data_IF_666406854690
#
_entry.id   IF_666406854690
#
_cell.length_a   1.000
_cell.length_b   1.000
_cell.length_c   1.000
_cell.angle_alpha   90.00
_cell.angle_beta   90.00
_cell.angle_gamma   90.00
#
_symmetry.space_group_name_H-M   'P 1'
#
loop_
_entity.id
_entity.type
_entity.pdbx_description
1 polymer ?
#
# COMPACT_ATOMS: atom_id res chain seq x y z
N UNK A 1 82.35 16.31 -31.60
CA UNK A 1 80.92 17.13 -32.11
C UNK A 1 80.16 16.03 -31.52
N UNK A 2 79.77 14.75 -31.97
CA UNK A 2 79.17 13.79 -31.66
C UNK A 2 78.89 14.02 -30.25
N UNK A 3 80.01 14.19 -29.13
CA UNK A 3 79.66 14.20 -27.39
C UNK A 3 79.38 15.03 -27.47
N UNK A 4 78.82 16.51 -27.88
CA UNK A 4 77.74 17.55 -27.01
C UNK A 4 76.35 17.50 -27.63
N UNK A 5 76.37 16.72 -28.63
CA UNK A 5 75.00 16.34 -29.35
C UNK A 5 74.37 14.68 -27.98
N UNK A 6 74.82 14.09 -28.11
CA UNK A 6 74.51 12.41 -26.80
C UNK A 6 74.10 13.51 -25.51
N UNK A 7 74.79 14.55 -25.08
CA UNK A 7 74.82 14.97 -24.14
C UNK A 7 73.20 15.68 -24.14
N UNK A 8 73.15 16.63 -24.86
CA UNK A 8 71.84 17.38 -25.00
C UNK A 8 70.37 16.88 -25.07
N UNK A 9 70.65 15.25 -25.90
CA UNK A 9 69.84 14.52 -25.93
C UNK A 9 69.47 13.55 -24.56
N UNK A 10 70.09 13.14 -24.21
CA UNK A 10 70.00 12.89 -22.90
C UNK A 10 69.36 13.72 -21.84
N UNK A 11 69.94 15.41 -21.50
CA UNK A 11 69.03 16.56 -21.30
C UNK A 11 68.15 16.66 -21.50
N UNK A 12 67.40 16.54 -22.67
CA UNK A 12 66.26 16.92 -23.41
C UNK A 12 65.29 15.88 -22.87
N UNK A 13 65.75 14.56 -23.20
CA UNK A 13 64.75 13.52 -23.44
C UNK A 13 63.78 13.31 -22.11
N UNK A 14 64.10 13.80 -20.74
CA UNK A 14 63.59 14.15 -19.15
C UNK A 14 62.31 14.95 -19.50
N UNK A 15 62.96 15.76 -19.93
CA UNK A 15 61.70 16.95 -19.89
C UNK A 15 60.83 16.82 -21.15
N UNK A 16 61.04 16.31 -22.39
CA UNK A 16 59.89 16.30 -23.11
C UNK A 16 59.20 15.11 -22.71
N UNK A 17 59.58 13.78 -21.88
CA UNK A 17 58.47 12.80 -20.92
C UNK A 17 57.62 13.44 -20.33
N UNK A 18 58.33 14.55 -19.64
CA UNK A 18 57.28 15.12 -18.21
C UNK A 18 56.52 16.01 -19.31
N UNK A 19 56.75 16.66 -20.39
CA UNK A 19 55.97 17.58 -20.97
C UNK A 19 55.22 16.97 -21.54
N UNK A 20 54.93 15.44 -21.71
CA UNK A 20 53.98 14.16 -22.69
C UNK A 20 53.17 13.93 -21.43
N UNK A 21 53.51 13.75 -20.40
CA UNK A 21 53.14 13.39 -19.20
C UNK A 21 51.92 14.74 -18.88
N UNK A 22 52.19 15.58 -19.21
CA UNK A 22 51.65 17.26 -18.24
C UNK A 22 50.61 17.25 -19.22
N UNK A 23 50.95 17.04 -21.02
CA UNK A 23 49.66 17.66 -21.63
C UNK A 23 48.50 15.92 -21.51
N UNK A 24 49.08 14.71 -21.30
CA UNK A 24 48.03 13.82 -21.63
C UNK A 24 47.39 13.87 -20.21
N UNK A 25 47.72 14.54 -18.50
CA UNK A 25 46.97 15.05 -18.06
C UNK A 25 46.04 15.43 -18.01
N UNK A 26 46.09 17.07 -18.62
CA UNK A 26 45.75 17.85 -18.52
C UNK A 26 44.50 17.80 -19.94
N UNK A 27 44.70 17.11 -20.15
CA UNK A 27 43.28 16.78 -21.37
C UNK A 27 42.51 15.43 -20.72
N UNK A 28 43.02 14.37 -19.86
CA UNK A 28 42.35 13.75 -19.19
C UNK A 28 41.18 14.70 -17.97
N UNK A 29 42.36 15.46 -17.71
CA UNK A 29 41.08 16.23 -16.83
C UNK A 29 39.90 16.87 -17.04
N UNK A 30 40.66 17.48 -18.53
CA UNK A 30 39.53 18.38 -18.76
C UNK A 30 38.31 17.48 -19.52
N UNK A 31 38.36 16.20 -20.04
CA UNK A 31 37.31 15.18 -20.38
C UNK A 31 36.50 14.92 -19.04
N UNK A 32 37.05 14.08 -18.05
CA UNK A 32 36.51 14.16 -17.04
C UNK A 32 35.05 15.47 -15.94
N UNK A 33 36.02 16.70 -16.48
CA UNK A 33 34.94 17.84 -16.11
C UNK A 33 34.04 17.72 -17.16
N UNK A 34 34.22 17.75 -18.17
CA UNK A 34 33.15 17.54 -19.58
C UNK A 34 31.95 16.61 -19.27
N UNK A 35 32.36 15.27 -18.77
CA UNK A 35 31.56 14.09 -18.52
C UNK A 35 30.93 14.55 -17.12
N UNK A 36 31.18 14.83 -16.41
CA UNK A 36 30.93 15.31 -15.32
C UNK A 36 29.66 16.50 -15.23
N UNK A 37 29.62 17.52 -15.91
CA UNK A 37 28.78 18.57 -16.72
C UNK A 37 28.07 17.87 -17.60
N UNK A 38 28.21 16.82 -18.30
CA UNK A 38 26.98 16.61 -19.14
C UNK A 38 26.26 15.29 -18.25
N UNK A 39 26.72 14.59 -17.54
CA UNK A 39 26.23 13.92 -16.33
C UNK A 39 24.86 14.75 -15.53
N UNK A 40 25.50 15.67 -15.24
CA UNK A 40 24.54 17.10 -14.14
C UNK A 40 23.61 17.36 -14.93
N UNK A 41 23.93 18.02 -16.53
CA UNK A 41 22.70 18.02 -17.34
C UNK A 41 22.00 16.71 -17.90
N UNK A 42 22.29 15.71 -17.45
CA UNK A 42 21.53 14.60 -18.25
C UNK A 42 20.30 14.43 -16.76
N UNK A 43 20.88 14.35 -15.50
CA UNK A 43 20.42 14.41 -14.49
C UNK A 43 19.68 15.37 -14.13
N UNK A 44 19.53 15.92 -14.23
CA UNK A 44 18.56 17.50 -14.67
C UNK A 44 17.44 17.77 -15.82
N UNK A 45 18.07 17.27 -16.54
CA UNK A 45 16.63 16.57 -17.38
C UNK A 45 15.74 15.83 -16.91
N UNK A 46 16.43 14.49 -16.52
CA UNK A 46 16.32 13.51 -15.69
C UNK A 46 14.89 13.81 -14.84
N UNK A 47 15.22 14.64 -14.01
CA UNK A 47 14.45 15.51 -12.59
C UNK A 47 13.35 16.43 -13.60
N UNK A 48 13.86 16.86 -14.32
CA UNK A 48 12.38 18.27 -15.29
C UNK A 48 11.30 16.92 -15.79
N UNK A 49 11.71 15.68 -16.59
CA UNK A 49 11.38 14.56 -17.09
C UNK A 49 10.09 14.08 -16.00
N UNK A 50 10.68 13.78 -14.86
CA UNK A 50 10.27 13.24 -13.67
C UNK A 50 8.95 13.85 -12.90
N UNK A 51 9.44 15.51 -12.03
CA UNK A 51 8.30 16.67 -11.90
C UNK A 51 7.35 16.29 -13.18
N UNK A 52 7.58 16.70 -14.35
CA UNK A 52 6.32 17.28 -15.39
C UNK A 52 5.86 15.75 -15.61
N UNK A 53 5.78 14.45 -15.41
CA UNK A 53 5.26 13.14 -14.61
C UNK A 53 4.75 13.39 -13.67
N UNK A 54 4.61 13.71 -12.43
CA UNK A 54 4.10 14.01 -11.59
C UNK A 54 2.78 14.65 -10.93
N UNK A 55 3.41 15.65 -11.91
CA UNK A 55 2.58 17.10 -11.94
C UNK A 55 1.37 16.50 -13.00
N UNK A 56 1.77 15.35 -14.42
CA UNK A 56 0.42 14.85 -14.91
C UNK A 56 0.14 13.50 -14.79
N UNK A 57 0.35 13.23 -13.17
CA UNK A 57 -0.64 12.46 -12.68
C UNK A 57 -1.87 12.87 -12.76
N UNK A 58 -2.53 12.59 -13.61
CA UNK A 58 -3.67 13.35 -13.76
C UNK A 58 -4.98 13.19 -12.38
N UNK A 59 -5.43 14.00 -11.47
CA UNK A 59 -6.84 13.54 -10.70
C UNK A 59 -7.16 12.85 -10.63
N UNK A 60 -7.86 11.77 -11.47
CA UNK A 60 -7.49 10.66 -11.68
C UNK A 60 -6.47 9.79 -11.17
N UNK A 61 -5.51 9.84 -11.33
CA UNK A 61 -4.54 8.86 -10.31
C UNK A 61 -4.39 9.32 -9.16
N UNK A 62 -4.35 10.38 -8.60
CA UNK A 62 -4.95 11.01 -7.20
C UNK A 62 -6.33 10.68 -6.79
N UNK A 63 -7.25 10.18 -7.33
CA UNK A 63 -8.19 10.02 -6.97
C UNK A 63 -8.32 8.74 -6.71
N UNK A 64 -7.81 7.91 -7.77
CA UNK A 64 -7.75 6.08 -7.24
C UNK A 64 -6.97 6.09 -6.36
N UNK A 65 -5.51 6.87 -5.63
CA UNK A 65 -4.58 6.70 -4.31
C UNK A 65 -5.53 7.24 -3.03
N UNK A 66 -6.31 8.32 -3.16
CA UNK A 66 -7.65 9.19 -2.31
C UNK A 66 -8.15 7.69 -1.59
N UNK A 67 -9.28 6.73 -3.16
CA UNK A 67 -9.97 6.27 -3.09
C UNK A 67 -9.85 4.52 -2.10
N UNK A 68 -8.24 4.26 -1.96
CA UNK A 68 -7.60 2.81 -1.58
C UNK A 68 -7.70 3.12 0.06
N UNK A 69 -7.65 4.64 0.56
CA UNK A 69 -7.62 4.68 2.32
C UNK A 69 -6.51 4.93 2.61
N UNK A 70 -4.89 5.07 1.90
CA UNK A 70 -4.24 5.04 2.23
C UNK A 70 -3.32 6.45 2.53
N UNK A 71 -3.93 7.64 2.74
CA UNK A 71 -3.76 8.40 2.41
C UNK A 71 -2.16 8.86 3.77
N UNK A 72 -2.60 8.18 4.61
CA UNK A 72 -1.57 8.32 6.33
C UNK A 72 -0.44 7.71 5.74
N UNK A 73 -0.34 6.22 4.70
CA UNK A 73 1.09 5.89 3.97
C UNK A 73 1.89 6.52 3.48
N UNK A 74 1.46 7.65 2.62
CA UNK A 74 1.87 8.72 1.97
C UNK A 74 2.78 9.90 2.82
N UNK A 75 2.33 9.95 3.96
CA UNK A 75 2.81 10.95 4.75
C UNK A 75 3.63 10.26 5.65
N UNK A 76 4.03 9.17 5.64
CA UNK A 76 5.12 8.04 6.25
C UNK A 76 6.61 8.49 5.60
N UNK A 77 6.16 8.34 4.41
CA UNK A 77 7.46 7.99 3.53
C UNK A 77 8.71 9.21 3.85
N UNK A 78 9.73 8.46 4.90
CA UNK A 78 10.66 9.42 4.84
C UNK A 78 11.79 9.06 4.00
N UNK A 79 11.88 8.12 3.15
CA UNK A 79 12.73 7.56 1.87
C UNK A 79 12.17 7.49 0.78
N UNK A 80 13.58 8.55 -0.28
CA UNK A 80 13.19 7.72 -1.90
C UNK A 80 12.93 6.68 -2.38
N UNK A 81 13.36 5.69 -1.72
CA UNK A 81 13.68 4.28 -2.40
C UNK A 81 12.06 3.42 -1.74
N UNK A 82 11.87 4.14 -0.45
CA UNK A 82 10.68 3.54 -0.22
C UNK A 82 9.35 3.78 -0.92
N UNK A 83 9.45 5.41 -1.31
CA UNK A 83 8.20 5.84 -2.75
C UNK A 83 8.70 5.04 -3.66
N UNK A 84 9.71 4.71 -4.34
CA UNK A 84 10.08 4.08 -6.12
C UNK A 84 9.43 2.30 -5.44
N UNK A 85 9.49 1.97 -4.27
CA UNK A 85 8.77 0.53 -4.03
C UNK A 85 7.49 0.86 -4.22
N UNK A 86 6.60 1.49 -3.48
CA UNK A 86 5.13 1.77 -3.91
C UNK A 86 5.07 1.75 -5.27
N UNK A 87 5.43 2.92 -5.50
CA UNK A 87 5.23 2.92 -7.17
C UNK A 87 5.32 1.85 -8.33
N UNK A 88 6.52 0.85 -8.02
CA UNK A 88 6.47 -0.07 -8.94
C UNK A 88 5.65 -0.75 -8.32
N UNK A 89 5.42 -1.09 -7.10
CA UNK A 89 3.82 -2.11 -6.46
C UNK A 89 2.39 -1.59 -7.62
N UNK A 90 2.31 -0.27 -7.14
CA UNK A 90 0.75 0.04 -7.34
C UNK A 90 0.90 -0.07 -9.68
N UNK A 91 1.93 0.11 -10.14
CA UNK A 91 2.04 -0.16 -11.05
C UNK A 91 1.67 -1.39 -11.44
N UNK A 92 2.41 -2.20 -11.34
CA UNK A 92 2.34 -3.91 -11.72
C UNK A 92 1.07 -4.26 -10.93
N UNK A 93 0.25 -3.96 -9.88
CA UNK A 93 -1.27 -4.32 -9.37
C UNK A 93 -2.03 -3.25 -10.44
N UNK A 94 -1.53 -1.99 -10.96
CA UNK A 94 -2.85 -1.63 -12.02
C UNK A 94 -2.79 -2.43 -13.22
N UNK A 95 -1.09 -2.92 -14.03
CA UNK A 95 -0.93 -3.95 -14.78
C UNK A 95 -1.88 -5.31 -14.55
N UNK A 96 -1.63 -5.50 -13.58
CA UNK A 96 -2.44 -6.95 -13.12
C UNK A 96 -4.12 -6.99 -13.18
N UNK A 97 -4.37 -5.55 -12.70
CA UNK A 97 -6.16 -5.59 -12.99
C UNK A 97 -6.25 -5.03 -14.62
N UNK A 98 -5.63 -4.67 -15.26
CA UNK A 98 -5.64 -3.50 -16.57
C UNK A 98 -6.15 -5.09 -17.69
N UNK A 99 -4.88 -6.02 -17.10
CA UNK A 99 -5.09 -7.61 -18.20
C UNK A 99 -5.96 -8.34 -17.90
N UNK A 100 -6.87 -8.45 -16.32
CA UNK A 100 -8.17 -9.24 -16.27
C UNK A 100 -8.90 -8.22 -17.10
N UNK A 101 -8.95 -6.88 -16.46
CA UNK A 101 -10.56 -6.47 -17.43
C UNK A 101 -10.41 -6.71 -18.94
N UNK A 102 -9.27 -6.76 -19.82
CA UNK A 102 -9.21 -7.08 -21.37
C UNK A 102 -9.48 -8.74 -21.24
N UNK A 103 -8.37 -9.08 -20.87
CA UNK A 103 -8.83 -10.91 -20.99
C UNK A 103 -9.99 -11.61 -20.53
N UNK A 104 -10.26 -10.79 -19.34
CA UNK A 104 -11.23 -11.59 -18.48
C UNK A 104 -10.57 -12.32 -17.45
N UNK A 105 -11.82 -12.00 -15.93
CA UNK A 105 -10.74 -12.92 -14.91
C UNK A 105 -10.68 -14.23 -14.77
N UNK A 106 -9.73 -14.66 -14.37
CA UNK A 106 -9.48 -16.10 -14.39
C UNK A 106 -9.99 -16.29 -12.82
N UNK A 107 -11.37 -16.67 -12.64
CA UNK A 107 -11.94 -16.89 -11.51
C UNK A 107 -11.09 -18.50 -10.75
N UNK A 108 -10.72 -18.19 -9.46
CA UNK A 108 -10.66 -19.63 -9.08
C UNK A 108 -11.40 -19.78 -7.15
N UNK A 109 -12.91 -19.81 -7.85
CA UNK A 109 -14.18 -19.68 -6.75
C UNK A 109 -14.07 -18.26 -6.77
N UNK A 110 -13.80 -17.71 -5.78
CA UNK A 110 -14.76 -15.78 -5.60
C UNK A 110 -13.18 -14.96 -5.33
N UNK A 111 -12.54 -15.60 -5.83
CA UNK A 111 -11.38 -14.84 -6.20
C UNK A 111 -10.66 -14.72 -7.60
N UNK A 112 -10.01 -13.62 -8.09
CA UNK A 112 -9.47 -13.61 -9.25
C UNK A 112 -7.85 -14.34 -8.99
N UNK A 113 -7.22 -15.24 -9.68
CA UNK A 113 -5.73 -15.46 -9.80
C UNK A 113 -5.23 -14.97 -10.09
N UNK A 114 -5.17 -13.66 -10.79
CA UNK A 114 -4.19 -13.10 -11.92
C UNK A 114 -4.33 -11.59 -10.86
N UNK A 115 -5.37 -10.99 -10.72
CA UNK A 115 -5.81 -9.81 -9.78
C UNK A 115 -6.29 -9.59 -8.89
N UNK A 116 -6.41 -10.82 -7.91
CA UNK A 116 -7.17 -11.02 -6.44
C UNK A 116 -8.29 -10.04 -6.12
N UNK A 117 -8.84 -9.63 -7.33
CA UNK A 117 -10.06 -8.92 -7.43
C UNK A 117 -11.23 -10.24 -6.85
N UNK A 118 -12.19 -9.55 -6.15
CA UNK A 118 -13.36 -10.49 -5.54
C UNK A 118 -14.24 -10.18 -6.18
N UNK A 119 -14.87 -11.12 -6.36
CA UNK A 119 -16.29 -11.46 -7.24
C UNK A 119 -17.20 -11.30 -6.38
N UNK A 120 -17.85 -9.92 -6.18
CA UNK A 120 -18.65 -9.49 -4.90
C UNK A 120 -20.34 -10.44 -5.52
N UNK A 121 -20.66 -10.80 -6.69
CA UNK A 121 -21.38 -11.64 -7.24
C UNK A 121 -22.04 -12.76 -5.68
N UNK A 122 -23.03 -12.67 -5.10
CA UNK A 122 -23.24 -13.77 -4.39
C UNK A 122 -24.57 -14.97 -4.80
N UNK A 123 -23.92 -15.22 -5.93
CA UNK A 123 -23.75 -16.74 -6.56
C UNK A 123 -23.36 -17.22 -6.14
N UNK A 124 -24.20 -18.47 -5.15
CA UNK A 124 -24.09 -19.61 -4.77
C UNK A 124 -22.57 -20.29 -5.04
N UNK A 125 -22.86 -20.76 -6.62
CA UNK A 125 -21.68 -21.73 -7.52
C UNK A 125 -20.37 -21.03 -7.57
N UNK A 126 -19.83 -19.59 -7.19
CA UNK A 126 -18.62 -19.48 -7.33
C UNK A 126 -18.19 -19.06 -6.10
N UNK A 127 -18.68 -19.52 -4.99
CA UNK A 127 -17.91 -19.12 -3.65
C UNK A 127 -17.90 -20.69 -3.18
N UNK A 128 -16.88 -20.93 -2.25
CA UNK A 128 -16.81 -22.39 -1.48
C UNK A 128 -17.09 -22.11 -0.31
N UNK A 129 -18.25 -22.48 -0.08
CA UNK A 129 -18.67 -22.03 1.27
C UNK A 129 -18.46 -23.17 2.50
N UNK A 130 -17.90 -22.55 3.60
CA UNK A 130 -17.75 -23.44 4.83
C UNK A 130 -19.08 -22.82 5.73
N UNK A 131 -20.64 -23.70 5.53
CA UNK A 131 -21.45 -22.88 6.71
C UNK A 131 -21.91 -21.57 6.21
N UNK A 132 -21.68 -20.51 7.38
CA UNK A 132 -22.04 -18.88 7.04
C UNK A 132 -20.94 -18.45 6.20
N UNK A 133 -20.01 -18.80 6.09
CA UNK A 133 -18.60 -18.03 5.37
C UNK A 133 -17.85 -19.04 3.91
N UNK A 134 -17.55 -18.03 3.08
CA UNK A 134 -16.56 -18.56 2.05
C UNK A 134 -15.26 -18.83 2.63
N UNK A 135 -14.60 -20.11 2.60
CA UNK A 135 -13.11 -20.30 2.46
C UNK A 135 -12.18 -19.29 1.90
N UNK A 136 -12.38 -18.90 0.75
CA UNK A 136 -11.62 -17.97 -0.01
C UNK A 136 -11.68 -16.59 -0.03
N UNK A 137 -13.16 -15.87 0.12
CA UNK A 137 -12.93 -14.34 0.50
C UNK A 137 -13.56 -14.41 1.84
N UNK A 138 -13.89 -15.13 2.69
CA UNK A 138 -14.82 -14.86 3.64
C UNK A 138 -15.88 -13.89 3.54
N UNK A 139 -16.34 -13.71 2.15
CA UNK A 139 -18.19 -13.58 2.30
C UNK A 139 -18.51 -14.11 3.13
N UNK A 140 -20.20 -13.58 3.59
CA UNK A 140 -20.87 -14.33 4.41
C UNK A 140 -22.24 -14.74 3.33
N UNK A 141 -22.89 -16.04 3.49
CA UNK A 141 -23.41 -16.53 2.09
C UNK A 141 -25.21 -15.38 2.59
N UNK A 142 -25.51 -15.24 1.26
CA UNK A 142 -26.85 -14.47 1.44
C UNK A 142 -28.31 -15.37 2.20
N UNK A 143 -27.99 -16.30 2.30
CA UNK A 143 -29.19 -16.94 3.14
C UNK A 143 -28.08 -18.16 4.73
N UNK A 144 -26.92 -17.71 4.47
CA UNK A 144 -26.34 -17.84 5.96
C UNK A 144 -27.55 -18.56 7.00
N UNK A 145 -27.11 -19.64 7.95
CA UNK A 145 -27.81 -19.58 9.17
C UNK A 145 -26.55 -19.67 10.08
N UNK A 146 -26.50 -19.21 10.88
CA UNK A 146 -25.49 -18.96 11.87
C UNK A 146 -26.05 -19.75 13.28
N UNK A 147 -24.77 -20.31 13.65
CA UNK A 147 -24.84 -21.13 14.66
C UNK A 147 -23.99 -20.24 15.95
N UNK A 148 -25.11 -19.28 16.71
CA UNK A 148 -24.67 -18.53 17.54
C UNK A 148 -24.96 -19.54 19.07
N UNK A 149 -23.65 -19.34 20.03
CA UNK A 149 -23.41 -19.87 21.09
C UNK A 149 -23.59 -18.74 21.74
N UNK A 150 -24.22 -18.50 23.31
CA UNK A 150 -24.13 -17.54 23.89
C UNK A 150 -22.35 -17.77 25.04
N UNK A 151 -21.64 -16.22 24.64
CA UNK A 151 -20.22 -16.60 25.34
C UNK A 151 -20.50 -15.39 26.26
N UNK A 152 -21.67 -14.69 26.53
CA UNK A 152 -21.42 -13.63 27.72
C UNK A 152 -22.89 -13.22 27.87
N UNK A 153 -22.91 -12.78 28.90
CA UNK A 153 -24.05 -12.31 29.48
C UNK A 153 -24.20 -10.88 30.51
N UNK A 154 -24.67 -9.87 30.47
CA UNK A 154 -24.39 -9.11 31.66
C UNK A 154 -26.00 -8.81 32.07
N UNK A 155 -26.17 -8.01 32.91
CA UNK A 155 -27.64 -7.62 33.84
C UNK A 155 -27.16 -6.40 34.47
N UNK A 156 -27.85 -5.58 34.34
CA UNK A 156 -27.98 -4.15 34.79
C UNK A 156 -29.30 -3.51 35.60
N UNK A 157 -29.59 -3.30 36.58
CA UNK A 157 -30.88 -3.02 37.44
C UNK A 157 -30.88 -1.27 37.50
N UNK A 158 -31.43 -0.62 37.47
CA UNK A 158 -32.12 0.60 37.23
C UNK A 158 -32.95 1.02 38.61
N UNK A 159 -32.67 1.57 39.48
CA UNK A 159 -34.50 2.15 40.10
C UNK A 159 -34.70 3.22 40.05
N UNK A 160 -35.99 3.56 39.66
CA UNK A 160 -36.27 4.64 39.47
C UNK A 160 -37.54 5.16 40.05
N UNK A 161 -37.92 6.19 41.31
CA UNK A 161 -39.22 6.53 41.57
C UNK A 161 -40.06 7.37 40.70
N UNK A 162 -41.36 6.76 40.38
CA UNK A 162 -42.02 7.29 39.62
C UNK A 162 -43.72 7.66 40.34
N UNK A 163 -44.01 8.63 39.89
CA UNK A 163 -45.46 9.26 40.56
C UNK A 163 -46.68 8.61 39.66
N UNK A 164 -47.50 7.77 40.58
CA UNK A 164 -48.37 7.56 39.84
C UNK A 164 -49.68 7.43 40.86
N UNK A 165 -50.76 7.83 40.42
CA UNK A 165 -51.91 8.16 41.32
C UNK A 165 -52.15 8.91 42.31
N UNK A 166 -51.17 9.86 42.70
CA UNK A 166 -50.99 10.61 44.37
C UNK A 166 -49.59 10.11 44.74
N UNK A 167 -48.92 8.96 44.69
CA UNK A 167 -48.17 8.61 45.68
C UNK A 167 -46.42 7.91 44.49
N UNK A 168 -45.05 7.72 45.48
CA UNK A 168 -44.23 7.31 44.59
C UNK A 168 -44.44 6.05 44.57
N UNK A 169 -43.81 5.33 43.30
CA UNK A 169 -44.04 3.82 43.09
C UNK A 169 -42.25 3.81 42.58
N UNK A 170 -41.77 2.87 43.67
CA UNK A 170 -40.64 2.40 43.30
C UNK A 170 -40.25 1.40 42.26
N UNK A 171 -40.32 1.91 40.69
CA UNK A 171 -39.82 0.53 39.66
C UNK A 171 -38.48 0.26 39.90
N UNK A 172 -38.27 -0.92 39.28
CA UNK A 172 -36.82 -1.60 39.01
C UNK A 172 -36.76 -2.38 37.73
N UNK A 173 -36.15 -1.22 36.82
CA UNK A 173 -35.78 -1.72 35.48
C UNK A 173 -34.91 -2.82 35.04
N UNK A 174 -34.33 -3.63 34.60
CA UNK A 174 -33.94 -4.84 34.55
C UNK A 174 -33.45 -4.70 33.04
N UNK A 175 -32.27 -4.72 33.24
CA UNK A 175 -31.77 -4.56 31.26
C UNK A 175 -30.62 -5.77 31.46
N UNK A 176 -31.06 -6.66 30.28
CA UNK A 176 -29.87 -7.86 30.18
C UNK A 176 -29.59 -7.62 28.54
N UNK A 177 -28.17 -7.64 28.91
CA UNK A 177 -27.63 -7.83 27.34
C UNK A 177 -27.20 -9.73 27.11
N UNK A 178 -27.48 -9.89 26.50
CA UNK A 178 -26.52 -11.68 25.98
C UNK A 178 -25.79 -11.46 24.58
N UNK A 179 -24.76 -11.32 24.71
CA UNK A 179 -23.17 -11.77 23.73
C UNK A 179 -23.60 -12.97 23.19
N UNK A 180 -23.51 -13.49 22.09
CA UNK A 180 -23.39 -14.31 20.89
C UNK A 180 -22.15 -14.35 20.34
N UNK A 181 -21.70 -15.64 19.80
CA UNK A 181 -20.87 -15.83 19.10
C UNK A 181 -21.15 -16.75 17.98
N UNK A 182 -20.88 -16.89 16.07
CA UNK A 182 -21.02 -17.91 15.54
C UNK A 182 -19.95 -18.85 15.66
N UNK A 183 -20.06 -20.04 15.69
CA UNK A 183 -18.97 -21.15 15.93
C UNK A 183 -18.27 -21.16 14.46
N UNK A 184 -18.95 -20.92 13.47
CA UNK A 184 -18.04 -20.75 12.43
C UNK A 184 -17.18 -19.49 11.43
N UNK A 185 -17.85 -18.50 11.80
CA UNK A 185 -17.68 -17.03 11.26
C UNK A 185 -17.27 -16.24 12.25
N UNK A 186 -17.51 -16.48 13.89
CA UNK A 186 -16.67 -15.68 14.99
C UNK A 186 -17.51 -14.50 15.26
N UNK A 187 -18.18 -14.17 14.02
CA UNK A 187 -19.22 -13.02 14.17
C UNK A 187 -19.97 -12.88 15.52
N UNK A 188 -19.93 -11.69 16.20
CA UNK A 188 -20.89 -11.36 17.16
C UNK A 188 -21.91 -10.80 17.11
N UNK A 189 -23.21 -11.32 17.75
CA UNK A 189 -24.04 -10.13 18.18
C UNK A 189 -24.76 -10.03 19.60
N UNK A 190 -25.56 -9.13 19.35
CA UNK A 190 -25.79 -8.81 21.27
C UNK A 190 -27.45 -8.50 20.47
N UNK A 191 -27.99 -9.35 21.93
CA UNK A 191 -29.64 -9.29 22.09
C UNK A 191 -29.65 -8.38 23.29
N UNK A 192 -30.87 -7.41 23.19
CA UNK A 192 -31.08 -6.75 24.61
C UNK A 192 -32.34 -6.89 24.99
N UNK A 193 -32.20 -7.48 26.48
CA UNK A 193 -34.23 -7.42 26.58
C UNK A 193 -34.20 -6.44 28.21
N UNK A 194 -35.44 -5.65 27.88
CA UNK A 194 -35.50 -4.53 28.99
C UNK A 194 -36.75 -5.14 29.88
N UNK A 195 -37.08 -5.56 31.02
CA UNK A 195 -38.31 -5.92 31.49
C UNK A 195 -38.19 -4.75 32.95
N UNK A 196 -39.40 -4.68 33.60
CA UNK A 196 -39.53 -4.45 34.76
C UNK A 196 -40.06 -5.32 35.53
N UNK A 197 -39.29 -5.59 36.56
CA UNK A 197 -39.46 -6.36 37.97
C UNK A 197 -40.11 -5.84 39.28
#
# INVERSE_FOLDING_TARGET
MWLAIFIVCIFLSPFILLLMVWIVGTTVSFMEDAISDIKGKLDKQRCMRRQRRLERLSDAERTCLAMRGDMSALESITNLDELELIIKKAEYEHVRQSACSKLGHKWDGCVCEICGARNTSAERDIHQWDDCVCKICGAEAPDAKHDWELINQESTEIESDEWYGGHFVRMTFVTEINTYRCRHCGRERQDVHTGIS
#
